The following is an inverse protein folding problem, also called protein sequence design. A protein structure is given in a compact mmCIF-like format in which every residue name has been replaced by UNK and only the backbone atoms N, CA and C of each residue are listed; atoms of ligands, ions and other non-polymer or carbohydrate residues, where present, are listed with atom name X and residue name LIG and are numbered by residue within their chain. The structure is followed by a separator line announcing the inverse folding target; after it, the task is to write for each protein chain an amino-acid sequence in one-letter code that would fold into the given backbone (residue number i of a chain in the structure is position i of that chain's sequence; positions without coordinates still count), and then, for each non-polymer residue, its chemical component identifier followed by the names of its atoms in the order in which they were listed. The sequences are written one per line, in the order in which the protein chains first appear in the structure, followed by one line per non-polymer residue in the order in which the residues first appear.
data_IF_445887197282
#
_entry.id   IF_445887197282
#
_cell.length_a   1.000
_cell.length_b   1.000
_cell.length_c   1.000
_cell.angle_alpha   90.00
_cell.angle_beta   90.00
_cell.angle_gamma   90.00
#
_symmetry.space_group_name_H-M   'P 1'
#
loop_
_entity.id
_entity.type
_entity.pdbx_description
1 polymer ?
#
# COMPACT_ATOMS: atom_id res chain seq x y z
N UNK A 1 -21.41 -11.15 3.60
CA UNK A 1 -20.51 -10.66 3.53
C UNK A 1 -20.65 -8.99 3.12
N UNK A 2 -19.95 -8.48 3.85
CA UNK A 2 -20.24 -6.54 4.26
C UNK A 2 -19.22 -5.52 3.08
N UNK A 3 -18.62 -6.44 1.74
CA UNK A 3 -18.26 -5.63 0.91
C UNK A 3 -19.03 -5.37 0.07
N UNK A 4 -19.04 -4.13 -1.02
CA UNK A 4 -19.81 -3.75 -1.76
C UNK A 4 -19.86 -4.17 -3.46
N UNK A 5 -20.73 -4.18 -4.46
CA UNK A 5 -20.42 -4.59 -5.35
C UNK A 5 -19.91 -3.46 -6.40
N UNK A 6 -18.23 -4.02 -7.06
CA UNK A 6 -17.86 -3.10 -7.90
C UNK A 6 -18.60 -2.33 -9.30
N UNK A 7 -19.60 -3.12 -9.32
CA UNK A 7 -20.45 -2.57 -10.27
C UNK A 7 -21.57 -1.82 -10.32
N UNK A 8 -21.93 -1.44 -8.77
CA UNK A 8 -22.64 -0.21 -8.41
C UNK A 8 -21.54 0.75 -7.75
N UNK A 9 -20.43 0.76 -8.40
CA UNK A 9 -19.17 1.39 -7.79
C UNK A 9 -19.70 3.22 -7.87
N UNK A 10 -19.79 3.42 -9.19
CA UNK A 10 -20.74 5.04 -9.46
C UNK A 10 -22.19 5.19 -8.55
N UNK A 11 -22.80 4.46 -7.35
CA UNK A 11 -23.55 4.62 -6.52
C UNK A 11 -23.18 5.10 -5.36
N UNK A 12 -21.93 4.20 -5.04
CA UNK A 12 -21.21 4.19 -3.86
C UNK A 12 -20.40 6.13 -3.93
N UNK A 13 -19.35 6.35 -4.97
CA UNK A 13 -19.03 7.24 -5.10
C UNK A 13 -20.08 8.85 -5.51
N UNK A 14 -21.37 8.58 -5.41
CA UNK A 14 -22.11 9.60 -5.30
C UNK A 14 -23.05 9.55 -3.84
N UNK A 15 -22.78 8.92 -2.92
CA UNK A 15 -24.06 7.81 -1.98
C UNK A 15 -23.00 8.00 -0.31
N UNK A 16 -21.59 8.33 -0.82
CA UNK A 16 -20.56 7.56 0.32
C UNK A 16 -19.56 8.24 0.03
N UNK A 17 -18.53 8.54 1.59
CA UNK A 17 -17.57 9.23 1.32
C UNK A 17 -16.23 8.38 1.19
N UNK A 18 -16.59 6.70 1.29
CA UNK A 18 -15.69 5.59 1.43
C UNK A 18 -16.78 4.49 1.36
N UNK A 19 -16.34 3.18 0.41
CA UNK A 19 -16.84 2.07 0.54
C UNK A 19 -15.99 0.93 1.01
N UNK A 20 -16.39 -0.38 1.53
CA UNK A 20 -15.82 -1.22 1.72
C UNK A 20 -15.71 -1.84 0.63
N UNK A 21 -14.07 -2.04 -0.11
CA UNK A 21 -13.86 -3.00 -1.35
C UNK A 21 -13.97 -4.86 -1.02
N UNK A 22 -14.02 -4.78 -0.01
CA UNK A 22 -13.54 -6.73 0.48
C UNK A 22 -14.14 -6.59 1.68
N UNK A 23 -14.69 -7.96 2.39
CA UNK A 23 -14.92 -8.45 3.73
C UNK A 23 -13.81 -8.56 4.75
N UNK A 24 -14.11 -8.56 5.93
CA UNK A 24 -13.23 -7.97 7.07
C UNK A 24 -11.90 -8.49 6.91
N UNK A 25 -10.95 -7.73 6.88
CA UNK A 25 -9.36 -7.98 7.27
C UNK A 25 -8.85 -8.65 8.54
N UNK A 26 -9.82 -8.93 9.46
CA UNK A 26 -9.63 -9.45 10.44
C UNK A 26 -10.01 -11.11 10.24
N UNK A 27 -9.55 -11.82 11.23
CA UNK A 27 -9.41 -13.21 10.73
C UNK A 27 -9.89 -14.11 12.56
N UNK A 28 -11.11 -13.92 11.85
CA UNK A 28 -11.88 -14.63 13.16
C UNK A 28 -12.33 -16.28 13.08
N UNK A 29 -11.58 -16.24 14.33
CA UNK A 29 -11.25 -17.88 14.32
C UNK A 29 -10.63 -18.41 13.73
N UNK A 30 -9.74 -18.13 13.03
CA UNK A 30 -8.96 -18.95 11.95
C UNK A 30 -7.47 -18.40 11.88
N UNK A 31 -7.30 -17.63 12.96
CA UNK A 31 -5.35 -17.02 13.68
C UNK A 31 -5.52 -16.83 15.51
N UNK A 32 -5.73 -18.22 16.08
CA UNK A 32 -5.97 -17.79 17.02
C UNK A 32 -5.01 -16.78 17.95
N UNK A 33 -4.94 -16.25 18.50
CA UNK A 33 -4.05 -15.03 19.54
C UNK A 33 -3.94 -13.97 18.28
N UNK A 34 -4.26 -13.80 17.19
CA UNK A 34 -3.84 -13.04 16.35
C UNK A 34 -5.25 -11.82 15.62
N UNK A 35 -4.99 -10.95 15.41
CA UNK A 35 -6.22 -10.11 14.38
C UNK A 35 -6.41 -10.15 13.44
N UNK A 36 -4.96 -10.50 12.76
CA UNK A 36 -5.03 -11.08 11.28
C UNK A 36 -4.09 -11.75 10.55
N UNK A 37 -4.34 -12.23 8.93
CA UNK A 37 -3.01 -12.91 8.78
C UNK A 37 -2.71 -12.64 7.36
N UNK A 38 -1.26 -12.89 7.32
CA UNK A 38 -0.77 -12.87 6.10
C UNK A 38 -1.64 -12.46 4.40
N UNK A 39 -2.11 -13.92 4.32
CA UNK A 39 -3.17 -14.02 3.63
C UNK A 39 -4.53 -13.10 3.16
N UNK A 40 -4.90 -12.66 4.49
CA UNK A 40 -5.92 -11.70 4.87
C UNK A 40 -5.80 -10.37 4.11
N UNK A 41 -4.39 -9.66 4.46
CA UNK A 41 -3.80 -8.88 4.29
C UNK A 41 -3.37 -9.19 2.09
N UNK A 42 -2.71 -10.05 1.85
CA UNK A 42 -2.51 -9.84 0.45
C UNK A 42 -3.48 -10.08 -0.69
N UNK A 43 -4.57 -10.70 0.33
CA UNK A 43 -6.08 -10.85 -0.85
C UNK A 43 -6.77 -9.32 -1.02
N UNK A 44 -6.24 -8.44 -0.18
CA UNK A 44 -6.37 -6.78 -0.67
C UNK A 44 -5.61 -6.12 -1.51
N UNK A 45 -4.87 -6.45 -2.60
CA UNK A 45 -4.41 -6.17 -3.46
C UNK A 45 -4.83 -6.39 -4.78
N UNK A 46 -5.15 -7.47 -4.67
CA UNK A 46 -6.14 -7.46 -6.31
C UNK A 46 -7.45 -7.10 -6.07
N UNK A 47 -8.00 -6.85 -4.65
CA UNK A 47 -9.31 -5.79 -4.68
C UNK A 47 -8.68 -4.21 -4.72
N UNK A 48 -7.58 -3.38 -4.29
CA UNK A 48 -6.74 -2.50 -4.44
C UNK A 48 -6.99 -2.18 -6.00
N UNK A 49 -6.65 -3.20 -6.74
CA UNK A 49 -5.97 -2.76 -8.19
C UNK A 49 -7.36 -2.38 -9.27
N UNK A 50 -8.04 -3.41 -8.82
CA UNK A 50 -9.56 -3.69 -9.62
C UNK A 50 -10.76 -2.06 -9.12
N UNK A 51 -10.52 -1.81 -7.89
CA UNK A 51 -10.90 -0.81 -7.36
C UNK A 51 -10.28 0.32 -7.45
N UNK A 52 -8.79 0.83 -7.91
CA UNK A 52 -8.52 2.23 -7.83
C UNK A 52 -8.61 3.23 -8.51
N UNK A 53 -9.14 3.03 -9.85
CA UNK A 53 -10.07 3.78 -10.85
C UNK A 53 -11.37 4.66 -10.15
N UNK A 54 -11.94 4.29 -8.77
CA UNK A 54 -13.19 4.58 -8.38
C UNK A 54 -12.79 5.52 -7.01
N UNK A 55 -11.37 5.34 -6.86
CA UNK A 55 -10.90 6.56 -5.43
C UNK A 55 -10.71 7.93 -5.53
N UNK A 56 -10.61 8.70 -5.52
CA UNK A 56 -10.36 10.33 -5.45
C UNK A 56 -11.48 11.10 -4.50
N UNK A 57 -11.06 12.70 -4.63
CA UNK A 57 -11.86 13.69 -3.68
C UNK A 57 -13.56 13.11 -4.36
N UNK A 58 -14.47 13.12 -3.20
CA UNK A 58 -15.52 12.89 -2.86
C UNK A 58 -15.74 11.51 -2.33
N UNK A 59 -14.69 10.45 -2.53
CA UNK A 59 -14.86 8.89 -2.42
C UNK A 59 -14.07 7.87 -2.38
N UNK A 60 -13.53 7.17 -1.30
CA UNK A 60 -12.04 6.36 -1.22
C UNK A 60 -12.71 4.84 -0.96
N UNK A 61 -11.65 3.81 -1.90
CA UNK A 61 -12.05 2.78 -1.71
C UNK A 61 -11.16 2.26 -0.30
N UNK A 62 -12.16 1.81 0.81
CA UNK A 62 -11.76 1.10 2.04
C UNK A 62 -11.34 0.26 2.07
N UNK A 63 -10.69 -0.64 2.66
CA UNK A 63 -9.52 -1.58 2.35
C UNK A 63 -9.92 -2.11 3.96
N UNK A 64 -10.63 -1.66 4.75
CA UNK A 64 -10.72 -1.82 6.24
C UNK A 64 -9.63 -1.60 7.25
N UNK A 65 -10.06 -1.79 8.23
CA UNK A 65 -8.87 -1.48 9.59
C UNK A 65 -7.29 -2.14 8.91
N UNK A 66 -6.50 -0.90 9.79
CA UNK A 66 -5.12 -1.50 9.96
C UNK A 66 -4.48 -1.92 10.47
N UNK A 67 -3.91 -3.32 10.95
CA UNK A 67 -3.49 -3.68 11.89
C UNK A 67 -2.41 -4.10 12.25
N UNK A 68 -1.05 -3.29 12.63
CA UNK A 68 -0.09 -2.80 12.18
C UNK A 68 1.18 -2.55 13.22
N UNK A 69 0.22 -2.01 14.24
CA UNK A 69 0.76 -1.56 15.65
C UNK A 69 1.28 -2.33 17.00
N UNK A 70 0.75 -3.54 17.45
CA UNK A 70 0.83 -4.44 17.89
C UNK A 70 1.20 -5.82 17.34
N UNK A 71 2.88 -5.95 17.14
CA UNK A 71 3.24 -7.20 16.39
C UNK A 71 3.35 -8.31 17.49
N UNK A 72 2.45 -8.26 18.84
CA UNK A 72 1.83 -9.73 19.49
C UNK A 72 0.57 -9.52 18.97
N UNK A 73 -0.21 -8.89 18.86
CA UNK A 73 -1.62 -9.55 18.28
C UNK A 73 -1.66 -9.35 16.70
N UNK A 74 -0.96 -8.68 16.01
CA UNK A 74 -1.56 -8.63 14.70
C UNK A 74 -0.96 -9.93 13.60
N UNK A 75 -0.49 -10.66 14.10
CA UNK A 75 -0.11 -11.71 13.11
C UNK A 75 0.66 -11.59 12.03
N UNK A 76 1.26 -10.78 12.06
CA UNK A 76 1.88 -10.85 10.78
C UNK A 76 3.27 -9.96 11.02
N UNK A 77 4.62 -10.70 10.57
CA UNK A 77 5.79 -9.97 10.65
C UNK A 77 5.87 -8.15 10.59
N UNK A 78 6.94 -8.02 10.88
CA UNK A 78 7.66 -6.32 10.35
C UNK A 78 7.21 -5.94 9.08
N UNK A 79 7.96 -7.11 8.38
CA UNK A 79 8.23 -6.99 6.65
C UNK A 79 6.68 -6.76 6.39
N UNK A 80 5.83 -7.40 6.93
CA UNK A 80 4.71 -7.44 6.34
C UNK A 80 3.93 -6.46 6.61
N UNK A 81 3.88 -6.06 8.19
CA UNK A 81 3.10 -4.78 8.46
C UNK A 81 3.84 -3.32 7.63
N UNK A 82 4.90 -3.41 7.12
CA UNK A 82 5.61 -2.55 6.50
C UNK A 82 4.36 -2.22 4.77
N UNK A 83 4.78 -3.71 4.52
CA UNK A 83 3.91 -3.60 3.48
C UNK A 83 1.92 -3.65 3.26
N UNK A 84 1.30 -4.16 4.64
CA UNK A 84 0.49 -3.51 4.47
C UNK A 84 -0.05 -2.28 4.45
N UNK A 85 0.62 -1.26 5.26
CA UNK A 85 0.40 0.05 5.42
C UNK A 85 0.88 0.82 4.15
N UNK A 86 1.87 0.57 3.37
CA UNK A 86 2.41 0.85 2.09
C UNK A 86 1.41 0.78 1.13
N UNK A 87 0.41 -0.58 1.21
CA UNK A 87 -0.63 -0.75 0.09
C UNK A 87 -1.59 0.31 0.60
N UNK A 88 -1.92 0.34 1.63
CA UNK A 88 -3.04 1.40 1.94
C UNK A 88 -2.67 2.83 1.73
N UNK A 89 -1.36 3.17 1.85
CA UNK A 89 -1.07 4.57 1.30
C UNK A 89 -1.09 4.82 -0.24
N UNK A 90 -0.89 3.81 -0.66
CA UNK A 90 -0.41 3.73 -2.41
C UNK A 90 -2.30 3.62 -2.50
N UNK A 91 -3.31 3.18 -1.91
CA UNK A 91 -4.36 3.18 -2.29
C UNK A 91 -5.39 4.10 -1.99
N UNK A 92 -4.46 5.20 -1.14
CA UNK A 92 -5.06 6.52 -0.71
C UNK A 92 -6.51 5.93 0.25
N UNK A 93 -6.40 4.69 0.94
CA UNK A 93 -7.40 4.40 1.80
C UNK A 93 -7.24 5.08 2.99
N UNK A 94 -8.83 4.75 3.38
CA UNK A 94 -8.78 5.53 4.49
C UNK A 94 -8.07 4.58 5.96
N UNK A 95 -6.61 5.11 6.89
CA UNK A 95 -5.85 4.80 7.82
C UNK A 95 -6.80 4.46 8.80
N UNK A 96 -7.89 3.47 9.13
CA UNK A 96 -8.71 3.53 10.17
C UNK A 96 -7.43 2.51 10.90
N UNK A 97 -6.96 2.82 12.64
CA UNK A 97 -6.02 1.94 13.27
C UNK A 97 -7.24 0.81 13.99
N UNK A 98 -6.72 -0.81 13.55
CA UNK A 98 -7.85 -1.61 14.66
C UNK A 98 -6.89 -2.30 15.85
N UNK A 99 -5.76 -1.46 15.99
CA UNK A 99 -5.18 -1.98 17.36
C UNK A 99 -5.60 -1.42 18.59
N UNK A 100 -5.58 -1.70 19.64
CA UNK A 100 -5.28 -1.27 20.68
C UNK A 100 -4.23 -0.04 21.03
N UNK A 101 -4.55 1.35 20.91
CA UNK A 101 -3.85 2.58 21.25
C UNK A 101 -2.70 2.93 22.38
N UNK A 102 -3.60 2.16 23.49
CA UNK A 102 -3.08 2.31 24.71
C UNK A 102 -1.46 1.22 24.63
N UNK A 103 -1.11 0.13 23.85
CA UNK A 103 -0.58 -0.56 23.55
C UNK A 103 0.07 -0.92 22.61
N UNK A 104 0.10 0.26 21.46
CA UNK A 104 1.32 0.30 20.52
C UNK A 104 2.73 0.33 20.49
N UNK A 105 3.73 -0.98 20.28
CA UNK A 105 4.88 -1.19 19.96
C UNK A 105 5.48 0.19 19.07
N UNK A 106 7.24 -0.09 19.68
CA UNK A 106 7.71 0.93 19.10
C UNK A 106 8.02 1.01 17.23
N UNK A 107 7.58 -0.21 17.00
CA UNK A 107 7.78 -0.41 15.95
C UNK A 107 6.31 -0.07 14.57
N UNK A 108 5.32 -0.02 15.57
CA UNK A 108 3.77 0.54 15.23
C UNK A 108 3.75 1.66 15.07
N UNK A 109 4.15 2.08 16.02
CA UNK A 109 4.75 3.66 16.30
C UNK A 109 5.44 4.37 15.13
N UNK A 110 6.63 3.57 15.14
CA UNK A 110 7.36 4.34 13.44
C UNK A 110 6.80 4.61 12.36
N UNK A 111 6.00 3.27 12.28
CA UNK A 111 4.96 3.27 10.97
C UNK A 111 4.36 4.46 10.80
N UNK A 112 3.19 4.58 11.73
CA UNK A 112 1.88 5.28 11.85
C UNK A 112 2.03 6.63 12.16
N UNK A 113 3.56 6.88 12.44
CA UNK A 113 4.21 8.75 12.74
C UNK A 113 5.15 8.89 11.50
N UNK A 114 5.27 8.07 10.47
CA UNK A 114 5.93 8.25 9.18
C UNK A 114 5.50 9.38 8.32
N UNK A 115 5.82 10.31 8.88
CA UNK A 115 5.09 11.62 7.68
C UNK A 115 5.37 11.46 5.89
N UNK A 116 6.00 10.61 5.62
CA UNK A 116 6.51 10.83 3.92
C UNK A 116 5.28 9.55 4.10
N UNK A 117 5.31 8.75 4.18
CA UNK A 117 3.82 7.63 4.33
C UNK A 117 2.97 8.25 4.09
N UNK A 118 2.54 8.60 5.10
CA UNK A 118 1.42 9.46 5.04
C UNK A 118 0.69 10.54 4.26
N UNK A 119 1.71 11.37 3.85
CA UNK A 119 2.53 12.35 2.35
C UNK A 119 1.35 11.37 1.53
N UNK A 120 2.14 10.29 1.38
CA UNK A 120 1.86 9.52 0.33
C UNK A 120 0.17 9.28 0.67
N UNK A 121 -0.09 8.46 1.29
CA UNK A 121 -1.78 8.47 1.25
C UNK A 121 -2.66 9.71 1.07
N UNK A 122 -2.30 10.94 1.31
CA UNK A 122 -2.68 12.15 1.45
C UNK A 122 -2.82 12.79 0.03
N UNK A 123 -2.09 12.37 -0.77
CA UNK A 123 -1.57 12.79 -2.28
C UNK A 123 -2.98 12.96 -2.84
N UNK A 124 -3.97 12.55 -2.57
CA UNK A 124 -5.58 12.42 -3.03
C UNK A 124 -5.89 11.81 -3.76
N UNK A 125 -4.60 10.62 -4.52
CA UNK A 125 -5.46 10.13 -5.75
C UNK A 125 -4.77 8.26 -5.56
N UNK A 126 -5.35 7.66 -5.90
CA UNK A 126 -4.89 6.32 -5.51
C UNK A 126 -4.40 5.59 -6.75
N UNK A 127 -2.87 4.98 -6.17
CA UNK A 127 -2.00 4.18 -6.94
C UNK A 127 -2.67 3.38 -8.38
N UNK A 128 -2.14 3.22 -9.23
CA UNK A 128 -2.48 1.95 -10.28
C UNK A 128 -1.40 1.13 -10.29
N UNK A 129 -1.90 -0.42 -10.49
CA UNK A 129 -1.02 -1.36 -10.33
C UNK A 129 -0.37 -1.58 -12.05
N UNK A 130 0.88 -1.17 -12.04
CA UNK A 130 1.71 -1.47 -12.95
C UNK A 130 1.75 -2.83 -13.96
N UNK A 131 2.60 -3.73 -12.63
CA UNK A 131 2.51 -5.30 -12.51
C UNK A 131 2.08 -5.70 -11.54
N UNK A 132 0.94 -6.87 -12.10
CA UNK A 132 0.46 -8.14 -11.17
C UNK A 132 1.61 -9.16 -10.98
N UNK A 133 0.72 -10.03 -10.35
CA UNK A 133 1.51 -11.36 -10.23
C UNK A 133 2.01 -11.35 -8.62
N UNK A 134 3.18 -12.01 -8.23
CA UNK A 134 3.65 -11.96 -7.00
C UNK A 134 4.79 -10.50 -7.24
N UNK A 135 5.45 -10.33 -8.02
CA UNK A 135 6.69 -8.97 -7.93
C UNK A 135 5.72 -8.50 -8.80
N UNK A 136 4.97 -7.09 -7.65
CA UNK A 136 4.10 -6.09 -8.52
C UNK A 136 4.88 -4.52 -8.44
N UNK A 137 3.95 -3.61 -9.13
CA UNK A 137 4.43 -2.75 -9.23
C UNK A 137 3.51 -1.76 -9.37
N UNK A 138 3.80 -0.42 -8.07
CA UNK A 138 2.04 0.18 -8.22
C UNK A 138 3.36 1.75 -8.48
N UNK A 139 2.23 2.30 -8.96
CA UNK A 139 2.64 3.77 -9.27
C UNK A 139 1.32 4.83 -9.30
N UNK A 140 1.83 6.25 -8.80
CA UNK A 140 0.87 7.30 -8.87
C UNK A 140 1.94 8.51 -9.12
N UNK A 141 1.27 9.78 -9.58
CA UNK A 141 1.59 11.09 -10.18
C UNK A 141 1.32 11.88 -9.25
N UNK A 142 2.38 12.58 -8.31
CA UNK A 142 2.12 13.51 -7.07
C UNK A 142 2.10 15.12 -8.38
N UNK A 143 1.20 15.76 -7.36
CA UNK A 143 0.81 17.42 -7.53
C UNK A 143 2.08 17.98 -7.55
N UNK A 144 3.56 17.65 -7.04
CA UNK A 144 4.24 18.49 -7.79
C UNK A 144 5.54 17.79 -9.10
N UNK A 145 5.08 16.96 -9.59
CA UNK A 145 5.51 16.25 -10.31
C UNK A 145 6.33 15.07 -10.17
N UNK A 146 5.98 14.58 -9.02
CA UNK A 146 7.08 13.27 -8.80
C UNK A 146 6.42 12.14 -9.21
N UNK A 147 7.03 11.18 -8.98
CA UNK A 147 6.16 9.81 -8.96
C UNK A 147 6.40 9.18 -7.97
N UNK A 148 5.46 8.54 -7.16
CA UNK A 148 5.62 7.59 -6.38
C UNK A 148 5.29 5.82 -6.73
N UNK A 149 6.42 5.39 -6.51
CA UNK A 149 6.37 3.68 -6.83
C UNK A 149 6.38 3.02 -5.46
N UNK A 150 5.70 2.00 -5.72
CA UNK A 150 5.80 0.60 -4.80
C UNK A 150 6.11 -0.49 -5.35
N UNK A 151 7.29 -1.38 -5.11
CA UNK A 151 7.27 -2.47 -5.34
C UNK A 151 6.59 -3.23 -4.06
N UNK A 152 6.61 -4.54 -4.21
CA UNK A 152 5.57 -5.53 -3.97
C UNK A 152 6.02 -7.02 -4.29
N UNK A 153 6.78 -7.28 -2.93
CA UNK A 153 6.66 -8.55 -3.10
C UNK A 153 5.87 -9.43 -1.76
N UNK A 154 5.33 -10.31 -2.77
CA UNK A 154 3.77 -11.17 -2.44
C UNK A 154 4.41 -12.87 -2.23
N UNK A 155 5.32 -12.62 -3.13
CA UNK A 155 6.04 -14.10 -2.84
C UNK A 155 6.72 -14.90 -1.40
N UNK A 156 7.28 -16.22 -1.47
CA UNK A 156 7.95 -16.65 -0.44
C UNK A 156 9.06 -17.17 -0.51
N UNK A 157 10.02 -15.80 -1.21
CA UNK A 157 11.01 -15.66 -1.27
C UNK A 157 11.61 -14.49 -2.07
N UNK A 158 12.80 -14.02 -1.60
CA UNK A 158 13.08 -12.75 -2.25
C UNK A 158 13.21 -12.51 -3.47
N UNK A 159 13.04 -11.11 -4.16
CA UNK A 159 12.30 -11.35 -5.65
C UNK A 159 13.07 -10.08 -6.11
N UNK A 160 14.01 -10.02 -7.34
CA UNK A 160 13.99 -8.97 -7.91
C UNK A 160 13.09 -8.17 -8.99
N UNK A 161 12.62 -7.05 -8.44
CA UNK A 161 11.40 -6.25 -8.86
C UNK A 161 12.23 -5.10 -9.61
N UNK A 162 11.80 -5.02 -11.12
CA UNK A 162 11.89 -3.63 -12.01
C UNK A 162 10.79 -2.92 -12.35
N UNK A 163 11.23 -1.75 -12.23
CA UNK A 163 10.09 -0.63 -13.36
C UNK A 163 10.49 0.20 -14.43
N UNK A 164 10.74 0.61 -15.75
CA UNK A 164 10.63 1.39 -16.56
C UNK A 164 10.52 2.25 -16.18
N UNK A 165 11.23 3.93 -16.74
CA UNK A 165 10.37 5.18 -16.66
C UNK A 165 9.53 4.98 -17.96
N UNK A 166 9.74 4.25 -18.95
CA UNK A 166 8.29 4.36 -20.30
C UNK A 166 6.96 4.07 -19.32
N UNK A 167 7.05 2.51 -19.09
CA UNK A 167 5.66 2.24 -18.08
C UNK A 167 5.45 3.14 -16.93
N UNK A 168 6.15 4.09 -16.32
CA UNK A 168 5.65 5.48 -15.68
C UNK A 168 5.39 6.55 -16.73
N UNK A 169 5.23 6.56 -18.18
CA UNK A 169 5.40 8.01 -18.38
C UNK A 169 6.24 8.26 -18.12
N UNK A 170 7.40 8.37 -18.02
CA UNK A 170 8.61 9.48 -17.85
C UNK A 170 10.12 8.74 -18.92
N UNK A 171 10.87 9.34 -18.57
CA UNK A 171 12.45 9.33 -19.46
C UNK A 171 13.59 10.01 -18.96
N UNK A 172 14.69 9.74 -18.99
CA UNK A 172 16.16 9.84 -18.70
C UNK A 172 16.40 9.54 -17.69
N UNK A 173 16.95 10.37 -16.77
CA UNK A 173 17.64 10.11 -15.37
C UNK A 173 16.46 10.67 -14.59
N UNK A 174 16.42 10.51 -13.25
CA UNK A 174 15.58 10.80 -12.15
C UNK A 174 16.89 10.21 -10.70
N UNK A 175 16.57 10.97 -9.62
CA UNK A 175 17.03 10.91 -8.33
C UNK A 175 16.21 10.01 -7.95
N UNK A 176 16.35 9.26 -6.54
CA UNK A 176 15.41 8.26 -6.15
C UNK A 176 15.40 8.08 -4.50
N UNK A 177 14.52 8.00 -4.20
CA UNK A 177 14.42 8.48 -2.34
C UNK A 177 13.50 7.03 -1.76
N UNK A 178 13.78 6.38 -0.75
CA UNK A 178 12.72 5.89 -0.17
C UNK A 178 12.24 6.35 0.87
N UNK A 179 11.29 6.13 1.24
CA UNK A 179 9.72 7.13 1.50
C UNK A 179 10.22 6.35 2.89
N UNK A 180 10.29 5.22 3.28
CA UNK A 180 10.25 4.48 4.22
C UNK A 180 11.77 5.56 5.61
N UNK A 181 12.71 5.31 4.83
CA UNK A 181 13.72 5.71 5.62
C UNK A 181 14.28 7.04 5.54
N UNK A 182 13.69 7.69 4.50
CA UNK A 182 14.35 9.20 3.63
C UNK A 182 15.39 9.22 2.76
N UNK A 183 16.11 7.81 2.90
CA UNK A 183 17.49 7.68 2.53
C UNK A 183 17.46 7.95 0.82
N UNK A 184 18.73 8.63 0.41
CA UNK A 184 18.57 8.21 -1.38
C UNK A 184 19.05 6.87 -1.32
N UNK A 185 17.97 6.44 -2.74
CA UNK A 185 18.89 5.43 -3.22
C UNK A 185 19.30 5.47 -5.13
N UNK A 186 20.37 6.95 -4.91
CA UNK A 186 20.96 7.36 -5.74
C UNK A 186 19.98 7.78 -7.23
N UNK A 187 20.90 8.26 -8.50
CA UNK A 187 20.09 8.35 -9.69
C UNK A 187 19.66 7.36 -10.44
N UNK A 188 18.69 6.77 -11.12
CA UNK A 188 18.48 5.97 -12.14
C UNK A 188 17.75 6.18 -13.02
N UNK A 189 18.85 5.81 -14.71
CA UNK A 189 18.63 6.12 -16.04
C UNK A 189 17.82 4.87 -16.54
N UNK A 190 16.57 5.21 -17.27
CA UNK A 190 15.58 4.57 -18.12
C UNK A 190 14.56 3.60 -17.40
N UNK A 191 15.23 3.00 -16.03
CA UNK A 191 14.27 1.81 -15.43
C UNK A 191 15.16 1.58 -13.80
N UNK A 192 14.59 1.55 -12.96
CA UNK A 192 15.06 1.20 -11.47
C UNK A 192 14.30 -0.43 -11.44
N UNK A 193 15.35 -1.06 -10.30
CA UNK A 193 15.58 -2.26 -9.85
C UNK A 193 15.98 -3.01 -8.77
N UNK A 194 15.46 -3.14 -7.82
CA UNK A 194 15.36 -3.89 -6.36
C UNK A 194 15.16 -4.71 -5.69
N UNK A 195 16.43 -5.63 -4.89
CA UNK A 195 16.29 -6.58 -4.17
C UNK A 195 15.21 -6.53 -3.44
N UNK A 196 13.64 -7.53 -3.38
CA UNK A 196 12.82 -6.81 -2.28
C UNK A 196 12.54 -8.21 -1.76
N UNK A 197 12.51 -8.26 -0.15
CA UNK A 197 12.31 -9.60 0.24
C UNK A 197 11.49 -10.15 0.62
N UNK A 198 11.00 -11.19 1.05
CA UNK A 198 9.92 -12.55 1.03
C UNK A 198 9.00 -11.49 1.90
N UNK A 199 7.80 -11.22 1.26
CA UNK A 199 6.69 -10.35 1.62
C UNK A 199 6.50 -8.49 1.69
N UNK A 200 7.57 -8.15 0.99
CA UNK A 200 8.63 -7.23 1.50
C UNK A 200 8.11 -6.06 0.59
N UNK A 201 8.42 -4.52 0.63
CA UNK A 201 7.53 -3.63 0.05
C UNK A 201 9.18 -2.59 0.08
N UNK A 202 9.28 -1.91 -1.38
CA UNK A 202 10.23 -0.77 -1.50
C UNK A 202 9.30 0.13 -2.11
N UNK A 203 8.93 1.22 -1.30
CA UNK A 203 8.15 2.51 -1.27
C UNK A 203 9.34 3.53 -1.84
N UNK A 204 9.13 4.58 -3.10
CA UNK A 204 10.29 5.58 -3.07
C UNK A 204 9.84 6.73 -3.80
N UNK A 205 10.79 7.52 -3.87
CA UNK A 205 9.69 8.92 -4.66
C UNK A 205 10.95 8.65 -6.10
N UNK A 206 10.28 8.95 -7.21
CA UNK A 206 10.82 9.17 -8.38
C UNK A 206 11.04 11.23 -8.54
N UNK A 207 11.95 11.57 -8.73
CA UNK A 207 12.13 13.00 -8.59
C UNK A 207 11.61 13.50 -10.39
N UNK A 208 10.84 14.61 -10.44
CA UNK A 208 10.28 14.96 -11.48
C UNK A 208 11.68 15.14 -12.59
#
# INVERSE_FOLDING_TARGET
SNNLSIADATTWQATANAWRTQGDVECYGGCPGHLVSWARVASRFGSAAAWARYAGPGGWNDLDAMDVADGTLDGVSNTERQTYMTLWAMAAAPMYLGDDVTRLDSYGKSLLTNSRVIAVDDSGQAARQVTGGNSQVWSKKNSDGTTTVAFFNLGGSTATISVSWSALGLSGTHALTNLWTGASLGNATGSYSASVASHGTLLFNVAA
#
